data_IF_149132655815
#
_entry.id   IF_149132655815
#
_cell.length_a   1.000
_cell.length_b   1.000
_cell.length_c   1.000
_cell.angle_alpha   90.00
_cell.angle_beta   90.00
_cell.angle_gamma   90.00
#
_symmetry.space_group_name_H-M   'P 1'
#
loop_
_entity.id
_entity.type
_entity.pdbx_description
1 polymer ?
#
# COMPACT_ATOMS: atom_id res chain seq x y z
N UNK A 1 40.33 48.81 51.47
CA UNK A 1 39.92 47.26 51.71
C UNK A 1 39.02 47.15 51.06
N UNK A 2 38.81 46.57 49.64
CA UNK A 2 37.84 46.15 48.61
C UNK A 2 37.54 44.97 48.72
N UNK A 3 36.08 44.56 49.08
CA UNK A 3 35.60 43.41 49.44
C UNK A 3 35.57 42.38 47.83
N UNK A 4 36.11 41.57 47.50
CA UNK A 4 35.48 41.03 46.02
C UNK A 4 34.58 40.12 46.24
N UNK A 5 33.34 40.22 46.29
CA UNK A 5 32.39 39.53 46.15
C UNK A 5 32.16 38.43 44.76
N UNK A 6 33.03 37.30 44.83
CA UNK A 6 32.74 36.58 43.63
C UNK A 6 31.22 35.85 43.97
N UNK A 7 30.67 36.44 42.69
CA UNK A 7 29.32 35.86 42.41
C UNK A 7 29.50 33.82 41.74
N UNK A 8 29.47 33.17 42.66
CA UNK A 8 28.65 31.64 41.66
C UNK A 8 27.98 31.84 40.94
N UNK A 9 27.95 31.40 39.94
CA UNK A 9 27.04 30.90 39.07
C UNK A 9 25.90 29.98 39.31
N UNK A 10 25.21 30.28 40.03
CA UNK A 10 23.96 28.94 40.00
C UNK A 10 23.37 28.41 38.91
N UNK A 11 24.41 27.19 38.74
CA UNK A 11 23.61 26.51 37.57
C UNK A 11 22.32 25.79 37.96
N UNK A 12 21.24 26.02 37.92
CA UNK A 12 20.03 25.22 37.82
C UNK A 12 20.21 23.99 37.00
N UNK A 13 19.93 23.07 37.61
CA UNK A 13 19.92 21.30 36.99
C UNK A 13 18.80 21.95 35.71
N UNK A 14 19.04 21.62 34.83
CA UNK A 14 17.75 21.60 34.15
C UNK A 14 16.56 20.29 33.96
N UNK A 15 15.66 20.49 35.14
CA UNK A 15 14.75 19.31 34.70
C UNK A 15 14.67 18.82 33.44
N UNK A 16 15.15 17.43 33.34
CA UNK A 16 14.97 16.34 32.63
C UNK A 16 13.63 15.97 32.54
N UNK A 17 12.67 16.37 31.95
CA UNK A 17 11.12 15.69 31.54
C UNK A 17 11.27 14.19 31.58
N UNK A 18 11.01 14.09 32.76
CA UNK A 18 11.25 11.97 33.01
C UNK A 18 9.88 11.51 32.44
N UNK A 19 9.45 10.80 31.36
CA UNK A 19 8.59 10.64 30.23
C UNK A 19 7.75 9.41 32.05
N UNK A 20 6.58 9.54 32.08
CA UNK A 20 5.70 8.81 32.79
C UNK A 20 6.01 7.36 32.61
N UNK A 21 6.11 6.06 33.63
CA UNK A 21 5.91 4.74 33.42
C UNK A 21 5.27 4.63 32.66
N UNK A 22 4.17 4.73 32.24
CA UNK A 22 2.72 4.73 31.87
C UNK A 22 3.09 4.73 30.28
N UNK A 23 3.82 6.01 30.02
CA UNK A 23 3.95 6.52 28.36
C UNK A 23 4.85 5.25 28.05
N UNK A 24 6.47 4.97 28.85
CA UNK A 24 7.74 4.24 28.61
C UNK A 24 7.08 2.91 28.29
N UNK A 25 5.89 2.16 28.84
CA UNK A 25 5.34 0.81 28.78
C UNK A 25 4.53 0.70 27.56
N UNK A 26 3.90 1.67 27.31
CA UNK A 26 2.82 2.08 25.74
C UNK A 26 3.96 1.87 24.59
N UNK A 27 5.13 2.97 24.79
CA UNK A 27 6.04 3.03 23.88
C UNK A 27 6.74 1.66 23.51
N UNK A 28 7.00 0.84 24.46
CA UNK A 28 7.88 -0.42 24.04
C UNK A 28 6.81 -1.15 23.70
N UNK A 29 5.51 -1.71 23.60
CA UNK A 29 4.71 -2.38 23.16
C UNK A 29 3.97 -2.08 21.58
N UNK A 30 3.76 -0.32 21.60
CA UNK A 30 3.11 -0.04 20.56
C UNK A 30 3.64 0.05 19.20
N UNK A 31 5.63 0.50 19.68
CA UNK A 31 6.52 0.57 19.11
C UNK A 31 7.00 -0.27 17.80
N UNK A 32 7.49 -1.87 18.74
CA UNK A 32 7.28 -2.22 17.40
C UNK A 32 6.52 -3.38 16.83
N UNK A 33 5.03 -2.92 17.03
CA UNK A 33 4.40 -3.32 15.98
C UNK A 33 3.89 -2.67 15.25
N UNK A 34 4.05 -1.16 15.10
CA UNK A 34 4.15 0.28 14.45
C UNK A 34 5.30 -0.52 13.00
N UNK A 35 6.09 -0.77 13.86
CA UNK A 35 7.49 -1.01 13.13
C UNK A 35 7.26 -1.79 12.10
N UNK A 36 6.61 -3.51 12.67
CA UNK A 36 6.23 -4.48 11.57
C UNK A 36 5.61 -4.01 10.19
N UNK A 37 4.50 -3.39 11.43
CA UNK A 37 3.30 -3.24 10.57
C UNK A 37 3.63 -2.24 8.65
N UNK A 38 4.59 -0.92 9.54
CA UNK A 38 5.10 -0.20 8.60
C UNK A 38 6.03 -1.26 7.37
N UNK A 39 6.73 -2.37 8.07
CA UNK A 39 7.84 -3.06 7.32
C UNK A 39 7.15 -3.55 6.69
N UNK A 40 6.27 -4.54 7.03
CA UNK A 40 5.02 -4.90 5.96
C UNK A 40 4.25 -4.03 4.85
N UNK A 41 4.20 -2.97 5.39
CA UNK A 41 3.29 -2.18 4.36
C UNK A 41 4.48 -1.94 2.72
N UNK A 42 5.26 -1.57 3.83
CA UNK A 42 6.86 -1.23 2.55
C UNK A 42 7.37 -2.35 1.70
N UNK A 43 7.01 -3.56 2.28
CA UNK A 43 7.59 -4.77 1.51
C UNK A 43 5.99 -5.09 0.56
N UNK A 44 4.78 -5.29 0.84
CA UNK A 44 3.84 -4.85 -0.01
C UNK A 44 4.12 -4.39 -1.09
N UNK A 45 4.27 -2.68 -0.54
CA UNK A 45 4.26 -1.55 -1.80
C UNK A 45 5.54 -1.88 -3.00
N UNK A 46 6.59 -2.45 -2.18
CA UNK A 46 7.85 -3.02 -3.21
C UNK A 46 7.31 -4.42 -4.08
N UNK A 47 6.83 -5.30 -3.33
CA UNK A 47 6.56 -6.20 -4.34
C UNK A 47 5.37 -6.20 -4.95
N UNK A 48 4.60 -5.26 -5.04
CA UNK A 48 3.39 -4.53 -5.89
C UNK A 48 4.35 -4.46 -7.21
N UNK A 49 4.82 -3.51 -6.94
CA UNK A 49 5.81 -2.70 -8.69
C UNK A 49 6.39 -4.05 -9.15
N UNK A 50 7.20 -4.99 -8.66
CA UNK A 50 7.50 -6.54 -9.38
C UNK A 50 6.90 -7.25 -10.09
N UNK A 51 5.50 -7.49 -9.10
CA UNK A 51 4.36 -8.27 -9.55
C UNK A 51 3.55 -7.67 -10.60
N UNK A 52 3.10 -6.64 -10.71
CA UNK A 52 2.24 -6.18 -11.54
C UNK A 52 3.73 -5.81 -13.13
N UNK A 53 5.12 -5.92 -13.31
CA UNK A 53 5.67 -5.92 -14.26
C UNK A 53 5.71 -7.23 -14.47
N UNK A 54 5.97 -8.45 -13.66
CA UNK A 54 5.30 -9.60 -14.02
C UNK A 54 4.80 -10.22 -14.64
N UNK A 55 3.26 -9.53 -14.15
CA UNK A 55 2.06 -9.71 -14.79
C UNK A 55 2.28 -9.44 -16.13
N UNK A 56 1.59 -8.27 -16.44
CA UNK A 56 2.21 -7.71 -17.75
C UNK A 56 2.95 -7.90 -18.66
N UNK A 57 4.02 -8.91 -18.55
CA UNK A 57 4.95 -9.04 -18.82
C UNK A 57 4.41 -10.72 -19.71
N UNK A 58 3.70 -11.71 -18.62
CA UNK A 58 3.47 -12.77 -18.58
C UNK A 58 2.44 -12.68 -19.41
N UNK A 59 1.24 -11.45 -19.49
CA UNK A 59 0.19 -11.30 -20.54
C UNK A 59 0.37 -10.89 -21.58
N UNK A 60 1.62 -9.72 -21.77
CA UNK A 60 2.28 -9.93 -23.23
C UNK A 60 2.45 -10.44 -23.78
N UNK A 61 3.23 -11.56 -23.32
CA UNK A 61 3.91 -12.57 -23.49
C UNK A 61 2.72 -13.65 -24.15
N UNK A 62 2.09 -14.11 -23.54
CA UNK A 62 0.79 -15.27 -23.70
C UNK A 62 -0.04 -14.54 -25.24
N UNK A 63 -0.49 -13.25 -24.99
CA UNK A 63 -1.03 -12.74 -26.27
C UNK A 63 -0.36 -12.44 -27.38
N UNK A 64 1.46 -12.04 -27.17
CA UNK A 64 1.94 -12.31 -28.23
C UNK A 64 2.02 -13.54 -28.67
N UNK A 65 2.22 -14.48 -27.97
CA UNK A 65 2.37 -15.67 -28.49
C UNK A 65 0.85 -16.66 -29.26
N UNK A 66 0.13 -16.00 -29.19
CA UNK A 66 -0.84 -16.47 -29.82
C UNK A 66 -0.90 -15.73 -30.63
N UNK A 67 -0.70 -13.98 -31.19
CA UNK A 67 -0.90 -13.69 -31.91
C UNK A 67 0.26 -14.30 -32.82
N UNK A 68 1.63 -14.25 -32.45
CA UNK A 68 2.55 -14.84 -33.65
C UNK A 68 2.19 -16.64 -33.96
N UNK A 69 1.60 -16.87 -33.30
CA UNK A 69 1.34 -18.41 -33.69
C UNK A 69 0.06 -18.22 -34.83
N UNK A 70 -1.07 -17.47 -35.15
CA UNK A 70 -1.88 -17.27 -35.59
C UNK A 70 -2.00 -16.28 -36.53
N UNK A 71 -1.15 -15.33 -36.33
CA UNK A 71 -1.50 -14.12 -36.95
C UNK A 71 -0.72 -14.47 -38.91
N UNK A 72 -1.81 -14.42 -39.57
CA UNK A 72 -1.30 -14.36 -40.94
C UNK A 72 -0.74 -12.58 -41.51
N UNK A 73 0.11 -11.98 -41.83
CA UNK A 73 0.21 -10.60 -41.78
C UNK A 73 -0.27 -10.34 -43.61
N UNK A 74 -0.53 -11.03 -44.17
CA UNK A 74 -0.77 -11.64 -45.88
C UNK A 74 -2.72 -11.23 -45.75
N UNK A 75 -2.93 -11.59 -44.88
CA UNK A 75 -5.02 -11.60 -44.81
C UNK A 75 -5.34 -10.67 -44.13
N UNK A 76 -5.34 -9.34 -44.75
CA UNK A 76 -5.59 -8.34 -44.12
C UNK A 76 -7.20 -8.05 -42.89
N UNK A 77 -7.97 -9.01 -43.70
CA UNK A 77 -9.73 -9.66 -42.92
C UNK A 77 -9.03 -10.47 -41.65
N UNK A 78 -8.64 -11.37 -41.95
CA UNK A 78 -7.98 -12.10 -40.94
C UNK A 78 -7.21 -11.43 -39.39
N UNK A 79 -6.21 -10.43 -39.72
CA UNK A 79 -5.48 -9.75 -38.42
C UNK A 79 -6.65 -8.83 -37.83
N UNK A 80 -7.37 -8.35 -38.61
CA UNK A 80 -8.69 -7.44 -38.66
C UNK A 80 -9.53 -7.80 -37.24
N UNK A 81 -9.81 -8.83 -37.66
CA UNK A 81 -10.39 -9.93 -36.70
C UNK A 81 -9.80 -10.43 -35.26
N UNK A 82 -8.78 -11.00 -35.66
CA UNK A 82 -8.01 -11.49 -34.67
C UNK A 82 -7.36 -10.24 -33.63
N UNK A 83 -7.08 -9.53 -34.06
CA UNK A 83 -6.98 -8.07 -33.26
C UNK A 83 -8.01 -7.75 -32.32
N UNK A 84 -9.06 -7.58 -33.11
CA UNK A 84 -10.20 -6.98 -32.46
C UNK A 84 -10.20 -8.73 -30.94
N UNK A 85 -10.82 -9.44 -31.43
CA UNK A 85 -10.37 -10.91 -30.38
C UNK A 85 -9.79 -10.43 -29.09
N UNK A 86 -8.41 -9.76 -29.10
CA UNK A 86 -7.53 -9.75 -28.22
C UNK A 86 -7.51 -8.44 -27.89
N UNK A 87 -8.03 -7.68 -28.11
CA UNK A 87 -8.60 -6.03 -27.74
C UNK A 87 -9.86 -6.46 -27.00
N UNK A 88 -10.62 -7.09 -27.49
CA UNK A 88 -11.89 -7.88 -26.44
C UNK A 88 -11.71 -8.30 -25.35
N UNK A 89 -10.56 -8.55 -24.81
CA UNK A 89 -9.80 -9.11 -23.57
C UNK A 89 -9.67 -7.70 -22.34
N UNK A 90 -10.19 -8.17 -21.02
CA UNK A 90 -10.73 -6.56 -20.76
C UNK A 90 -9.13 -6.06 -20.24
N UNK A 91 -7.76 -6.97 -20.26
CA UNK A 91 -6.56 -5.84 -19.93
C UNK A 91 -6.07 -5.48 -21.03
N UNK A 92 -6.55 -5.25 -22.07
CA UNK A 92 -5.82 -5.15 -23.70
C UNK A 92 -6.63 -3.77 -24.02
N UNK A 93 -5.67 -2.60 -23.86
CA UNK A 93 -6.07 -1.15 -24.21
C UNK A 93 -5.66 -1.10 -25.91
N UNK A 94 -4.58 -1.60 -26.39
CA UNK A 94 -4.54 -1.39 -27.69
C UNK A 94 -3.68 -2.62 -28.09
N UNK A 95 -3.08 -2.44 -29.17
CA UNK A 95 -2.40 -3.29 -30.19
C UNK A 95 -2.23 -2.51 -31.05
N UNK A 96 -0.83 -2.63 -32.14
CA UNK A 96 -0.18 -2.25 -32.39
C UNK A 96 0.99 -3.42 -33.48
N UNK A 97 0.82 -3.15 -34.51
CA UNK A 97 1.97 -3.95 -35.44
C UNK A 97 2.14 -3.09 -36.49
N UNK A 98 3.48 -2.95 -36.28
CA UNK A 98 4.54 -3.08 -37.25
C UNK A 98 5.04 -3.81 -37.93
N UNK A 99 4.60 -4.07 -39.18
CA UNK A 99 5.13 -4.94 -40.44
C UNK A 99 6.91 -5.22 -40.47
N UNK A 100 7.54 -5.62 -40.98
CA UNK A 100 8.87 -5.53 -41.30
C UNK A 100 8.71 -5.15 -43.20
N UNK A 101 8.88 -4.11 -43.44
CA UNK A 101 9.21 -3.65 -44.58
C UNK A 101 8.42 -1.85 -45.11
N UNK A 102 7.65 -2.16 -46.26
CA UNK A 102 6.85 -0.60 -46.41
C UNK A 102 5.55 -1.17 -46.23
N UNK A 103 5.17 -2.25 -45.28
CA UNK A 103 3.79 -3.00 -45.46
C UNK A 103 2.88 -1.37 -44.34
N UNK A 104 1.37 -1.06 -44.76
CA UNK A 104 1.02 -0.57 -43.55
C UNK A 104 1.08 -0.69 -42.10
N UNK A 105 1.26 0.24 -41.40
CA UNK A 105 0.91 -0.37 -39.58
C UNK A 105 -0.37 -0.56 -39.84
N UNK A 106 -0.46 -1.29 -39.29
CA UNK A 106 -2.12 -1.75 -37.63
C UNK A 106 -2.16 -1.18 -36.36
N UNK A 107 -2.98 -0.55 -36.49
CA UNK A 107 -3.40 -0.17 -34.84
C UNK A 107 -4.99 -1.14 -34.82
N UNK A 108 -5.18 -0.81 -33.62
CA UNK A 108 -6.43 -1.22 -32.99
C UNK A 108 -6.50 -0.66 -31.24
N UNK A 109 -7.60 -0.20 -30.67
CA UNK A 109 -7.95 0.08 -29.46
C UNK A 109 -9.18 -0.54 -28.97
N UNK A 110 -9.48 -0.69 -27.80
CA UNK A 110 -10.40 -0.61 -26.93
C UNK A 110 -11.44 0.12 -26.76
N UNK A 111 -11.72 1.14 -27.67
CA UNK A 111 -11.95 2.32 -28.28
C UNK A 111 -11.62 2.95 -29.67
N UNK A 112 -11.81 2.19 -31.00
CA UNK A 112 -11.84 2.24 -32.39
C UNK A 112 -11.63 3.76 -33.02
N UNK A 113 -13.30 4.88 -32.36
CA UNK A 113 -13.05 6.35 -32.20
C UNK A 113 -11.83 6.62 -32.13
N UNK A 114 -11.13 6.38 -30.99
CA UNK A 114 -9.90 7.62 -30.20
C UNK A 114 -8.62 6.68 -31.12
N UNK A 115 -8.69 5.53 -31.53
CA UNK A 115 -6.85 4.86 -32.35
C UNK A 115 -6.35 6.53 -32.40
N UNK A 116 -6.43 7.04 -33.23
CA UNK A 116 -6.15 7.90 -33.95
C UNK A 116 -5.09 8.35 -32.93
N UNK A 117 -5.97 9.42 -32.01
CA UNK A 117 -5.24 9.99 -30.60
C UNK A 117 -4.39 8.91 -29.86
N UNK A 118 -4.84 7.70 -29.61
CA UNK A 118 -3.81 6.30 -28.87
C UNK A 118 -2.45 6.71 -29.69
N UNK A 119 -2.26 6.59 -30.89
CA UNK A 119 -1.86 6.06 -31.90
C UNK A 119 -0.61 7.41 -31.85
N UNK A 120 -0.66 8.12 -32.17
CA UNK A 120 -0.10 9.30 -32.08
C UNK A 120 0.49 9.87 -30.98
N UNK A 121 0.19 9.42 -29.71
CA UNK A 121 0.53 9.94 -28.35
C UNK A 121 1.81 8.52 -28.37
N UNK A 122 0.94 7.35 -28.53
CA UNK A 122 2.28 6.02 -28.25
C UNK A 122 3.21 6.52 -29.47
N UNK A 123 3.08 6.79 -30.60
CA UNK A 123 4.49 7.52 -31.61
C UNK A 123 5.17 8.16 -30.69
N UNK A 124 4.41 9.26 -30.31
CA UNK A 124 4.93 10.34 -29.44
C UNK A 124 6.50 9.71 -28.28
N UNK A 125 5.52 8.99 -27.48
CA UNK A 125 6.10 8.48 -26.37
C UNK A 125 7.00 7.24 -27.03
N UNK A 126 7.04 6.60 -28.01
CA UNK A 126 8.38 5.58 -27.98
C UNK A 126 9.61 6.34 -28.96
N UNK A 127 8.83 7.60 -29.93
CA UNK A 127 10.01 8.41 -30.29
C UNK A 127 10.78 8.59 -28.89
N UNK A 128 10.22 9.44 -27.83
CA UNK A 128 10.86 9.72 -26.84
C UNK A 128 11.52 8.77 -26.11
N UNK A 129 11.29 7.79 -26.18
CA UNK A 129 11.51 6.66 -25.02
C UNK A 129 11.91 5.30 -25.88
N UNK A 130 12.31 4.93 -26.63
CA UNK A 130 12.05 3.82 -27.50
C UNK A 130 12.24 2.38 -26.90
N UNK A 131 12.74 2.66 -25.50
CA UNK A 131 12.62 1.01 -24.96
C UNK A 131 11.88 1.61 -23.59
N UNK A 132 10.79 2.60 -23.62
CA UNK A 132 9.99 2.96 -22.60
C UNK A 132 8.75 1.60 -22.42
N UNK A 133 8.47 1.20 -21.07
CA UNK A 133 7.61 0.42 -21.01
C UNK A 133 6.48 0.78 -20.19
N UNK A 134 6.06 2.14 -19.50
CA UNK A 134 4.92 2.99 -18.99
C UNK A 134 4.64 3.75 -19.92
N UNK A 135 3.21 3.90 -20.34
CA UNK A 135 2.54 5.07 -21.19
C UNK A 135 1.62 5.41 -20.28
N UNK A 136 1.82 6.38 -19.30
CA UNK A 136 1.06 7.22 -18.71
C UNK A 136 0.48 8.33 -19.01
N UNK A 137 -0.79 8.32 -19.76
CA UNK A 137 -1.57 8.99 -20.66
C UNK A 137 -2.82 9.75 -19.77
N UNK A 138 -2.98 11.31 -20.04
CA UNK A 138 -3.98 11.83 -19.49
C UNK A 138 -5.68 12.12 -20.40
N UNK A 139 -6.26 11.28 -19.75
CA UNK A 139 -7.66 10.83 -20.92
C UNK A 139 -7.89 12.79 -21.15
N UNK A 140 -7.38 12.66 -22.54
CA UNK A 140 -7.85 13.62 -23.51
C UNK A 140 -8.72 13.92 -24.64
N UNK A 141 -9.17 12.41 -24.70
CA UNK A 141 -10.48 11.92 -25.56
C UNK A 141 -11.21 13.43 -25.81
N UNK A 142 -11.78 13.78 -24.39
CA UNK A 142 -13.20 14.39 -24.78
C UNK A 142 -12.81 15.67 -25.42
N UNK A 143 -11.45 16.00 -25.09
CA UNK A 143 -10.68 17.24 -25.89
C UNK A 143 -10.71 17.15 -27.09
N UNK A 144 -10.15 16.01 -27.58
CA UNK A 144 -9.73 16.37 -29.08
C UNK A 144 -11.36 15.79 -29.77
N UNK A 145 -12.05 15.18 -29.28
CA UNK A 145 -13.97 15.44 -29.60
C UNK A 145 -14.58 16.78 -29.60
N UNK A 146 -14.11 17.47 -28.64
CA UNK A 146 -14.38 18.92 -28.72
C UNK A 146 -13.96 19.76 -29.83
N UNK A 147 -12.60 19.52 -29.82
CA UNK A 147 -11.98 20.07 -31.23
C UNK A 147 -12.77 19.42 -32.72
N UNK A 148 -13.30 18.16 -32.56
CA UNK A 148 -13.78 18.01 -34.33
C UNK A 148 -14.91 18.13 -33.89
N UNK A 149 -15.35 18.33 -33.11
CA UNK A 149 -16.57 19.53 -32.82
C UNK A 149 -16.62 20.71 -33.47
N UNK A 150 -15.66 21.50 -32.66
CA UNK A 150 -15.53 23.32 -33.07
C UNK A 150 -15.19 23.03 -35.00
N UNK A 151 -14.61 22.03 -35.17
CA UNK A 151 -14.09 21.94 -36.95
C UNK A 151 -15.13 21.50 -38.30
N UNK A 152 -16.32 20.99 -37.06
CA UNK A 152 -17.40 20.54 -38.22
C UNK A 152 -18.00 21.78 -38.73
N UNK A 153 -18.36 21.74 -39.83
CA UNK A 153 -18.90 22.56 -41.16
C UNK A 153 -20.44 22.53 -40.32
N UNK A 154 -21.58 23.99 -40.76
CA UNK A 154 -22.71 24.24 -40.40
C UNK A 154 -23.50 23.26 -41.48
N UNK A 155 -22.84 22.59 -42.77
CA UNK A 155 -23.34 21.83 -43.04
C UNK A 155 -23.70 20.20 -43.01
N UNK A 156 -22.86 19.55 -41.95
CA UNK A 156 -23.02 18.39 -41.38
C UNK A 156 -23.87 17.91 -40.78
N UNK A 157 -24.51 16.64 -40.84
CA UNK A 157 -25.45 16.36 -40.59
C UNK A 157 -26.01 16.47 -38.68
N UNK A 158 -26.93 16.54 -38.27
CA UNK A 158 -27.67 16.50 -37.05
C UNK A 158 -26.91 15.13 -36.09
N UNK A 159 -27.38 14.21 -37.09
CA UNK A 159 -26.27 12.81 -36.52
C UNK A 159 -25.14 12.75 -35.87
N UNK A 160 -24.46 13.39 -36.75
CA UNK A 160 -22.48 13.39 -36.37
C UNK A 160 -22.54 14.29 -35.31
N UNK A 161 -22.92 15.58 -35.33
CA UNK A 161 -23.12 16.39 -34.16
C UNK A 161 -23.46 16.08 -32.70
N UNK A 162 -24.73 15.52 -32.72
CA UNK A 162 -24.79 14.58 -31.59
C UNK A 162 -23.98 13.47 -31.27
N UNK A 163 -23.90 12.22 -32.55
CA UNK A 163 -22.94 11.32 -32.19
C UNK A 163 -22.01 11.95 -31.21
N UNK A 164 -20.84 13.17 -31.84
CA UNK A 164 -19.66 13.85 -31.23
C UNK A 164 -20.31 14.46 -29.64
N UNK A 165 -21.16 14.49 -29.54
CA UNK A 165 -21.73 15.51 -27.96
C UNK A 165 -21.96 14.52 -26.96
N UNK A 166 -22.97 13.48 -27.77
CA UNK A 166 -23.38 11.92 -26.72
C UNK A 166 -21.51 11.40 -26.48
N UNK A 167 -20.31 11.32 -26.92
CA UNK A 167 -19.19 10.76 -26.94
C UNK A 167 -18.48 12.02 -26.21
N UNK A 168 -18.13 13.54 -25.88
CA UNK A 168 -18.23 13.93 -25.27
C UNK A 168 -18.59 13.93 -24.05
N UNK A 169 -19.71 13.64 -23.78
CA UNK A 169 -20.73 13.66 -22.41
C UNK A 169 -20.27 12.40 -21.99
N UNK A 170 -19.77 11.18 -22.71
CA UNK A 170 -19.43 10.19 -21.73
C UNK A 170 -18.38 9.96 -21.28
N UNK A 171 -17.29 10.91 -22.56
CA UNK A 171 -15.60 10.79 -21.75
C UNK A 171 -15.55 12.06 -20.92
N UNK A 172 -16.22 12.73 -20.62
CA UNK A 172 -16.36 13.53 -19.59
C UNK A 172 -16.21 13.48 -18.34
N UNK A 173 -17.02 12.03 -18.17
CA UNK A 173 -16.82 11.26 -16.74
C UNK A 173 -15.47 10.77 -16.06
N UNK A 174 -14.71 10.62 -17.43
CA UNK A 174 -13.48 10.05 -16.95
C UNK A 174 -12.19 11.32 -17.63
N UNK A 175 -12.57 12.52 -17.48
CA UNK A 175 -11.84 13.83 -17.77
C UNK A 175 -11.19 13.79 -17.25
N UNK A 176 -9.90 13.72 -17.12
CA UNK A 176 -8.94 14.33 -16.34
C UNK A 176 -8.17 12.81 -15.44
N UNK A 177 -9.02 11.76 -15.81
CA UNK A 177 -8.25 10.41 -15.17
C UNK A 177 -7.24 9.95 -15.85
N UNK A 178 -5.64 9.81 -15.13
CA UNK A 178 -4.97 9.55 -15.70
C UNK A 178 -4.96 8.02 -15.69
N UNK A 179 -4.82 7.76 -17.35
CA UNK A 179 -4.55 6.14 -17.66
C UNK A 179 -3.20 5.94 -17.62
N UNK A 180 -2.58 4.37 -17.01
CA UNK A 180 -1.44 4.22 -17.04
C UNK A 180 -1.73 2.65 -17.95
N UNK A 181 -0.77 3.01 -18.99
CA UNK A 181 -0.82 2.27 -20.02
C UNK A 181 0.50 1.11 -19.28
N UNK A 182 0.86 -0.52 -19.12
CA UNK A 182 2.17 -0.60 -19.83
C UNK A 182 2.17 -0.96 -21.26
N UNK A 183 3.41 -0.57 -21.75
CA UNK A 183 3.63 -0.85 -22.93
C UNK A 183 4.74 -1.76 -22.77
N UNK A 184 4.35 -2.99 -24.34
CA UNK A 184 5.32 -4.50 -24.12
C UNK A 184 5.54 -3.91 -25.70
N UNK A 185 6.80 -4.05 -26.05
CA UNK A 185 7.42 -3.98 -27.55
C UNK A 185 7.97 -5.44 -27.43
N UNK A 186 7.09 -6.56 -28.76
CA UNK A 186 7.97 -7.72 -29.22
C UNK A 186 8.30 -7.70 -30.50
N UNK A 187 9.37 -8.58 -30.93
CA UNK A 187 9.25 -8.74 -32.40
C UNK A 187 9.25 -9.91 -32.74
N UNK A 188 8.95 -10.23 -33.83
CA UNK A 188 8.70 -11.58 -34.30
C UNK A 188 9.03 -12.14 -35.21
N UNK A 189 10.12 -13.01 -35.26
CA UNK A 189 11.15 -13.57 -36.10
C UNK A 189 10.40 -14.68 -36.78
N UNK A 190 10.70 -15.23 -38.22
CA UNK A 190 10.81 -16.06 -38.69
C UNK A 190 12.26 -17.12 -38.96
N UNK A 191 11.91 -17.67 -38.12
CA UNK A 191 13.07 -18.60 -37.98
C UNK A 191 13.19 -20.53 -38.78
N UNK A 192 14.02 -21.05 -39.16
CA UNK A 192 14.17 -22.31 -39.19
C UNK A 192 13.13 -23.54 -38.32
N UNK A 193 12.97 -23.11 -36.98
CA UNK A 193 12.04 -23.65 -36.05
C UNK A 193 10.60 -23.01 -36.17
N UNK A 194 10.42 -22.55 -37.08
CA UNK A 194 9.00 -21.68 -36.92
C UNK A 194 9.29 -20.46 -36.42
N UNK A 195 7.82 -19.55 -35.63
CA UNK A 195 7.89 -18.33 -35.25
C UNK A 195 8.75 -18.14 -34.08
N UNK A 196 9.61 -16.90 -33.90
CA UNK A 196 10.14 -17.35 -32.69
C UNK A 196 9.85 -15.47 -32.28
N UNK A 197 9.52 -15.86 -30.66
CA UNK A 197 9.23 -14.11 -30.29
C UNK A 197 10.76 -13.45 -29.81
N UNK A 198 10.44 -11.99 -29.88
CA UNK A 198 11.71 -11.98 -28.89
C UNK A 198 11.49 -10.34 -27.72
N UNK A 199 11.59 -11.08 -26.74
CA UNK A 199 11.15 -9.62 -25.71
C UNK A 199 12.61 -8.59 -25.41
N UNK A 200 12.16 -7.43 -24.88
CA UNK A 200 13.09 -6.44 -24.56
C UNK A 200 14.16 -6.91 -24.31
N UNK A 201 15.68 -7.19 -24.57
CA UNK A 201 16.47 -7.26 -23.66
C UNK A 201 17.28 -8.45 -23.78
N UNK A 202 16.77 -9.60 -25.12
CA UNK A 202 16.85 -10.86 -25.29
C UNK A 202 17.51 -10.60 -26.80
N UNK A 203 18.56 -11.49 -27.16
CA UNK A 203 19.17 -11.73 -28.08
C UNK A 203 18.23 -11.98 -29.88
N UNK A 204 18.82 -11.53 -30.57
CA UNK A 204 17.57 -11.51 -31.85
C UNK A 204 17.85 -13.08 -32.10
N UNK A 205 17.05 -13.46 -32.17
CA UNK A 205 16.87 -15.42 -32.94
C UNK A 205 17.27 -15.18 -34.15
N UNK A 206 18.12 -16.28 -34.91
CA UNK A 206 18.71 -16.15 -36.44
C UNK A 206 17.14 -16.34 -37.07
N UNK A 207 16.65 -15.25 -37.73
CA UNK A 207 15.68 -15.57 -38.51
C UNK A 207 15.17 -13.94 -39.05
N UNK A 208 14.30 -14.02 -39.93
CA UNK A 208 13.83 -12.83 -40.72
C UNK A 208 13.02 -12.02 -39.66
N UNK A 209 13.06 -10.84 -39.62
CA UNK A 209 12.15 -10.33 -38.76
C UNK A 209 10.82 -9.74 -39.24
N UNK A 210 9.45 -10.68 -39.05
CA UNK A 210 8.13 -10.46 -39.49
C UNK A 210 7.59 -9.20 -39.47
N UNK A 211 7.38 -8.63 -38.35
CA UNK A 211 6.75 -7.62 -37.68
C UNK A 211 7.32 -7.34 -36.28
N UNK A 212 6.99 -5.86 -36.03
CA UNK A 212 7.22 -5.56 -34.47
C UNK A 212 5.46 -5.76 -34.05
N UNK A 213 5.13 -6.00 -32.68
CA UNK A 213 4.36 -5.90 -31.91
C UNK A 213 4.42 -5.36 -30.94
N UNK A 214 3.25 -4.06 -30.60
CA UNK A 214 3.40 -3.52 -29.39
C UNK A 214 1.98 -3.85 -28.85
N UNK A 215 2.11 -4.03 -27.45
CA UNK A 215 0.80 -4.30 -26.36
C UNK A 215 0.69 -3.41 -25.54
N UNK A 216 -0.59 -2.45 -25.74
CA UNK A 216 -0.54 -1.49 -24.34
C UNK A 216 -1.62 -2.77 -23.54
N UNK A 217 -1.57 -2.60 -21.96
CA UNK A 217 -2.03 -3.26 -21.46
C UNK A 217 -2.89 -1.99 -19.95
N UNK A 218 -3.75 -1.70 -19.97
CA UNK A 218 -4.69 -1.54 -19.07
C UNK A 218 -4.48 -1.23 -17.28
N UNK A 219 -3.92 -0.49 -16.56
CA UNK A 219 -3.26 -1.17 -15.18
C UNK A 219 -4.44 -0.93 -14.07
N UNK A 220 -5.37 0.13 -14.54
CA UNK A 220 -6.73 0.56 -14.32
C UNK A 220 -7.66 -0.67 -12.98
N UNK A 221 -7.96 -1.33 -13.64
CA UNK A 221 -8.63 -2.87 -12.78
C UNK A 221 -7.72 -3.82 -11.93
N UNK A 222 -6.33 -3.62 -12.41
CA UNK A 222 -5.53 -4.50 -11.10
C UNK A 222 -5.32 -3.66 -10.27
N UNK A 223 -5.36 -2.14 -10.24
CA UNK A 223 -4.74 -1.07 -9.18
C UNK A 223 -5.72 -1.59 -8.59
N UNK A 224 -6.76 -1.53 -8.79
CA UNK A 224 -8.62 -1.30 -7.96
C UNK A 224 -8.25 -2.26 -6.96
N UNK A 225 -8.22 -3.40 -7.86
CA UNK A 225 -7.98 -5.13 -6.80
C UNK A 225 -6.81 -5.10 -6.26
N UNK A 226 -5.29 -4.41 -6.59
CA UNK A 226 -4.70 -4.47 -5.34
C UNK A 226 -5.02 -2.96 -4.20
N UNK A 227 -5.23 -2.66 -4.88
CA UNK A 227 -5.17 -1.39 -3.60
C UNK A 227 -6.62 -1.44 -2.54
N UNK A 228 -7.69 -2.40 -3.05
CA UNK A 228 -8.80 -2.72 -1.83
C UNK A 228 -7.88 -4.12 -1.18
N UNK A 229 -7.14 -5.19 -2.29
CA UNK A 229 -6.02 -5.77 -1.06
C UNK A 229 -5.40 -5.26 0.04
N UNK A 230 -4.89 -4.36 -0.19
CA UNK A 230 -3.61 -3.31 0.46
C UNK A 230 -4.23 -3.11 1.83
N UNK A 231 -5.94 -2.20 1.53
CA UNK A 231 -6.61 -1.32 2.68
C UNK A 231 -7.07 -2.84 3.38
N UNK A 232 -7.21 -4.03 2.91
CA UNK A 232 -7.68 -4.73 3.48
C UNK A 232 -6.55 -5.98 4.89
N UNK A 233 -5.71 -5.90 4.53
CA UNK A 233 -4.40 -6.17 5.08
C UNK A 233 -3.77 -5.24 6.21
N UNK A 234 -4.02 -3.80 5.72
CA UNK A 234 -3.77 -3.06 6.63
C UNK A 234 -4.71 -2.41 7.32
N UNK A 235 -6.03 -2.97 7.51
CA UNK A 235 -7.01 -2.72 8.49
C UNK A 235 -6.98 -4.06 9.15
N UNK A 236 -6.76 -5.31 8.94
CA UNK A 236 -5.98 -6.24 9.38
C UNK A 236 -4.94 -6.33 10.72
N UNK A 237 -3.54 -5.11 10.30
CA UNK A 237 -2.71 -4.72 10.93
C UNK A 237 -3.09 -3.79 11.97
N UNK A 238 -4.06 -3.49 11.35
CA UNK A 238 -4.50 -2.10 12.72
C UNK A 238 -5.50 -2.42 13.17
N UNK A 239 -5.86 -3.26 13.43
CA UNK A 239 -7.07 -4.70 14.22
C UNK A 239 -6.09 -5.35 15.44
N UNK A 240 -4.77 -5.70 14.87
CA UNK A 240 -3.71 -6.43 15.77
C UNK A 240 -2.94 -5.26 16.40
N UNK A 241 -3.22 -4.33 15.80
CA UNK A 241 -1.80 -3.34 16.96
C UNK A 241 -2.73 -3.07 18.27
N UNK A 242 -4.64 -2.28 17.54
CA UNK A 242 -5.44 -2.17 18.48
C UNK A 242 -5.59 -2.96 19.59
N UNK A 243 -5.78 -4.34 19.19
CA UNK A 243 -5.85 -5.65 20.38
C UNK A 243 -5.10 -5.67 21.18
N UNK A 244 -3.24 -5.66 20.56
CA UNK A 244 -2.18 -5.74 21.52
C UNK A 244 -1.90 -4.70 22.23
N UNK A 245 -2.61 -3.55 21.78
CA UNK A 245 -2.02 -2.00 22.54
C UNK A 245 -3.47 -2.15 23.69
N UNK A 246 -4.74 -2.37 23.59
CA UNK A 246 -5.61 -2.78 24.36
C UNK A 246 -5.64 -3.79 25.59
N UNK A 247 -4.77 -4.82 25.11
CA UNK A 247 -4.30 -5.80 26.45
C UNK A 247 -3.00 -5.42 27.00
N UNK A 248 -2.30 -4.69 26.23
CA UNK A 248 -1.07 -4.27 26.59
C UNK A 248 -1.54 -2.99 28.36
N UNK A 249 -2.47 -2.63 27.93
CA UNK A 249 -3.22 -1.38 28.63
C UNK A 249 -3.88 -1.79 29.54
N UNK A 250 -4.92 -2.90 29.45
CA UNK A 250 -5.39 -3.71 30.35
C UNK A 250 -4.14 -4.12 31.61
N UNK A 251 -3.48 -4.94 31.34
CA UNK A 251 -2.25 -5.53 31.47
C UNK A 251 -1.50 -4.95 33.04
N UNK A 252 -0.95 -3.38 32.12
CA UNK A 252 -0.18 -2.15 33.13
C UNK A 252 -1.34 -1.48 33.63
N UNK A 253 -2.81 -1.31 33.19
CA UNK A 253 -3.72 -0.90 34.76
C UNK A 253 -3.95 -1.77 35.19
N UNK A 254 -3.79 -3.15 35.68
CA UNK A 254 -3.96 -4.23 36.98
C UNK A 254 -2.55 -3.84 37.34
N UNK A 255 -1.05 -4.62 36.76
CA UNK A 255 0.12 -4.42 37.62
C UNK A 255 -0.05 -2.96 38.59
N UNK A 256 0.08 -1.93 38.11
CA UNK A 256 0.72 -0.77 38.30
C UNK A 256 -0.97 -0.02 39.84
N UNK A 257 -2.00 -0.94 39.37
CA UNK A 257 -2.99 -0.74 40.50
C UNK A 257 -2.72 -1.09 42.05
N UNK A 258 -1.92 -2.61 41.63
CA UNK A 258 -1.46 -3.20 42.75
C UNK A 258 -0.54 -3.03 43.45
N UNK A 259 0.37 -2.36 42.73
CA UNK A 259 1.52 -2.14 43.23
C UNK A 259 1.91 -0.45 43.92
N UNK A 260 0.70 0.17 43.26
CA UNK A 260 0.45 1.67 44.07
C UNK A 260 -0.68 1.26 45.68
N UNK A 261 -1.19 0.21 45.70
CA UNK A 261 -2.27 -0.44 46.95
C UNK A 261 -1.08 -0.95 47.91
N UNK A 262 -0.08 -1.86 47.66
CA UNK A 262 0.94 -2.39 48.13
C UNK A 262 2.08 -1.15 48.56
N UNK A 263 1.81 -0.15 47.83
CA UNK A 263 3.06 0.90 48.61
C UNK A 263 2.19 1.94 49.83
N UNK A 264 1.16 1.93 49.41
CA UNK A 264 -0.37 3.11 50.22
C UNK A 264 0.18 2.24 51.96
N UNK A 265 -0.25 0.97 51.33
CA UNK A 265 -0.35 -0.04 52.49
C UNK A 265 1.30 0.06 53.49
N UNK A 266 2.09 -0.14 53.02
CA UNK A 266 3.18 -0.23 53.22
C UNK A 266 4.04 1.37 54.07
N UNK A 267 3.10 2.40 53.45
CA UNK A 267 3.18 3.52 54.24
C UNK A 267 2.78 3.55 55.34
N UNK A 268 1.57 3.44 55.58
CA UNK A 268 0.64 3.40 56.47
C UNK A 268 1.06 2.82 57.87
N UNK A 269 1.50 1.57 57.66
CA UNK A 269 2.08 0.69 58.45
C UNK A 269 3.31 1.21 58.95
N UNK A 270 4.09 2.04 58.11
CA UNK A 270 5.31 2.85 58.60
C UNK A 270 4.89 3.73 59.27
N UNK A 271 3.46 4.44 59.38
CA UNK A 271 2.98 5.71 59.96
C UNK A 271 2.23 5.29 61.19
N UNK A 272 2.80 3.58 61.68
CA UNK A 272 2.08 3.38 62.85
C UNK A 272 0.48 2.97 62.76
N UNK A 273 -0.31 3.06 61.49
CA UNK A 273 -2.07 2.21 61.45
C UNK A 273 -1.79 0.95 60.59
N UNK A 274 -1.95 0.71 61.61
CA UNK A 274 -1.90 -1.07 61.65
C UNK A 274 -3.51 -1.53 61.17
N UNK A 275 -4.51 -0.94 61.46
CA UNK A 275 -5.99 -1.04 61.97
C UNK A 275 -6.22 -1.46 60.48
N UNK A 276 -6.40 -0.62 59.22
CA UNK A 276 -7.15 -0.72 58.07
C UNK A 276 -6.58 -1.70 57.64
N UNK A 277 -7.76 -3.12 56.91
CA UNK A 277 -7.48 -4.09 55.96
C UNK A 277 -6.59 -3.47 54.67
N UNK A 278 -6.10 -4.61 54.30
CA UNK A 278 -5.76 -3.77 52.66
C UNK A 278 -6.47 -4.87 51.79
N UNK A 279 -7.72 -3.57 51.36
CA UNK A 279 -8.97 -4.37 50.56
C UNK A 279 -8.20 -4.13 49.16
N UNK A 280 -7.13 -4.88 48.87
CA UNK A 280 -7.02 -5.23 47.20
C UNK A 280 -8.29 -6.02 46.65
N UNK A 281 -9.37 -5.58 45.79
CA UNK A 281 -10.48 -6.34 45.11
C UNK A 281 -9.55 -6.98 44.28
N UNK A 282 -9.04 -7.94 44.71
CA UNK A 282 -8.70 -9.63 43.98
C UNK A 282 -9.70 -10.16 43.49
N UNK A 283 -9.81 -9.89 42.03
CA UNK A 283 -10.81 -10.36 41.06
C UNK A 283 -10.92 -11.84 40.56
N UNK A 284 -11.50 -12.90 41.52
CA UNK A 284 -11.51 -14.16 42.03
C UNK A 284 -11.05 -15.19 41.08
N UNK A 285 -9.89 -15.02 41.05
CA UNK A 285 -8.70 -15.87 40.38
C UNK A 285 -7.59 -16.27 41.31
N UNK A 286 -6.76 -17.04 42.32
CA UNK A 286 -5.39 -17.06 42.29
C UNK A 286 -4.50 -16.92 42.14
N UNK A 287 -3.77 -15.94 41.90
CA UNK A 287 -2.51 -15.15 40.97
C UNK A 287 -1.45 -14.97 42.02
N UNK A 288 -0.30 -14.82 41.22
CA UNK A 288 1.21 -14.84 42.17
C UNK A 288 0.69 -13.59 42.72
N UNK A 289 0.15 -12.41 42.55
CA UNK A 289 -0.02 -11.31 43.62
C UNK A 289 -0.91 -11.24 43.99
N UNK A 290 -1.99 -12.18 44.82
CA UNK A 290 -2.70 -12.83 45.63
C UNK A 290 -2.04 -13.32 47.11
N UNK A 291 -1.01 -13.97 45.90
CA UNK A 291 0.27 -14.81 47.30
C UNK A 291 1.07 -13.18 47.83
N UNK A 292 1.56 -12.40 47.42
CA UNK A 292 2.28 -11.61 47.84
C UNK A 292 1.64 -10.68 48.99
N UNK A 293 0.05 -10.60 48.18
CA UNK A 293 -0.70 -9.68 49.20
C UNK A 293 -1.10 -10.37 50.47
N UNK A 294 -0.97 -11.65 50.59
CA UNK A 294 -1.51 -13.00 51.76
C UNK A 294 -0.31 -12.96 52.25
N UNK A 295 0.95 -13.13 51.46
CA UNK A 295 2.64 -12.94 52.76
C UNK A 295 2.57 -11.29 53.07
N UNK A 296 2.57 -9.97 52.61
CA UNK A 296 2.33 -8.77 53.46
C UNK A 296 1.39 -8.75 54.43
N UNK A 297 0.06 -9.38 54.02
CA UNK A 297 -1.09 -9.51 55.71
C UNK A 297 -0.59 -10.01 56.48
N UNK A 298 0.13 -11.38 56.52
CA UNK A 298 1.03 -12.07 57.38
C UNK A 298 1.62 -11.46 58.09
N UNK A 299 2.33 -10.52 56.92
CA UNK A 299 3.88 -9.75 58.12
C UNK A 299 3.40 -8.93 58.71
N UNK A 300 2.26 -7.99 58.36
CA UNK A 300 1.41 -6.84 58.99
C UNK A 300 0.69 -7.42 60.50
N UNK A 301 -0.11 -8.46 60.35
CA UNK A 301 0.03 -9.00 61.83
C UNK A 301 0.71 -9.45 62.51
N UNK A 302 1.93 -9.99 62.23
CA UNK A 302 3.04 -10.48 63.05
C UNK A 302 3.57 -9.31 63.66
N UNK A 303 3.90 -8.33 63.03
CA UNK A 303 4.36 -6.83 63.70
C UNK A 303 3.86 -6.53 64.35
N UNK A 304 2.38 -6.25 64.42
CA UNK A 304 1.14 -5.88 64.94
C UNK A 304 1.15 -6.36 66.76
N UNK A 305 1.76 -7.93 66.61
CA UNK A 305 1.62 -8.85 67.67
C UNK A 305 2.61 -8.35 68.40
N UNK A 306 4.00 -8.09 67.66
CA UNK A 306 5.20 -7.57 68.21
C UNK A 306 5.23 -6.14 68.86
N UNK A 307 4.41 -5.66 68.07
CA UNK A 307 4.37 -4.02 68.64
C UNK A 307 3.34 -4.04 70.17
N UNK A 308 2.35 -4.60 70.22
CA UNK A 308 1.50 -5.12 71.36
C UNK A 308 2.32 -5.40 72.29
N UNK A 309 3.08 -6.28 72.45
CA UNK A 309 3.71 -7.22 73.04
C UNK A 309 4.63 -6.34 74.01
N UNK A 310 5.58 -5.16 73.30
CA UNK A 310 6.52 -4.45 73.47
C UNK A 310 6.25 -3.10 74.47
N UNK A 311 4.58 -2.79 74.13
CA UNK A 311 3.58 -1.55 74.62
C UNK A 311 3.66 -2.23 76.15
N UNK A 312 4.63 -1.66 77.32
CA UNK A 312 4.14 -2.20 78.48
C UNK A 312 2.98 -1.14 79.07
N UNK A 313 2.31 -2.18 79.30
CA UNK A 313 1.04 -1.48 79.80
C UNK A 313 -0.84 -2.68 79.77
N UNK A 314 -0.79 -3.17 78.68
CA UNK A 314 -2.04 -3.57 78.09
C UNK A 314 -2.36 -4.77 78.82
N UNK A 315 -3.35 -4.74 80.05
CA UNK A 315 -3.94 -6.07 80.53
C UNK A 315 -4.63 -6.87 79.61
N UNK A 316 -5.00 -7.91 79.36
CA UNK A 316 -5.59 -9.01 78.72
C UNK A 316 -6.98 -8.58 78.48
#
# INVERSE_FOLDING_TARGET
MTVTTTRVPLIVPRSERRLGLRTKALLITVLPILLLGLLVALTLVAQRRAELNAVSRSLSASVASVLASSLDVTDLTQVNMQLRAAVASPSVAFLDIQPAGDVPRYFISDAPQTDWLLRAQLDAFLNAQPAGSHLALSDTRADAYRAAQATLSAAAPDSVREHLQAAVTTLDATRGQRQTYEVTQLAVYDTQAGRALRLPGQAAPQGTLLFHLTIGVTLGDLNAVLSRQLWLVLLACAVTALTAAGLAYRAVRRLVGVILAITDAAQQASLGQLDGPIQIRSGGRPDELGDLVTAIERLRVSLHLALSRLRPGGRP
#
